data_IF_919484565620
#
_entry.id   IF_919484565620
#
_cell.length_a   1.000
_cell.length_b   1.000
_cell.length_c   1.000
_cell.angle_alpha   90.00
_cell.angle_beta   90.00
_cell.angle_gamma   90.00
#
_symmetry.space_group_name_H-M   'P 1'
#
loop_
_entity.id
_entity.type
_entity.pdbx_description
1 polymer ?
#
# COMPACT_ATOMS: atom_id res chain seq x y z
N UNK A 1 10.37 -8.61 20.78
CA UNK A 1 10.60 -6.79 21.25
C UNK A 1 10.60 -6.33 19.75
N UNK A 2 9.72 -5.02 19.50
CA UNK A 2 9.90 -4.37 18.13
C UNK A 2 10.08 -3.32 18.58
N UNK A 3 10.60 -2.26 17.35
CA UNK A 3 11.89 -0.67 17.58
C UNK A 3 11.38 -0.48 16.02
N UNK A 4 11.12 0.84 16.49
CA UNK A 4 12.02 1.83 15.02
C UNK A 4 12.27 3.07 15.40
N UNK A 5 13.11 2.90 16.54
CA UNK A 5 14.35 4.18 17.12
C UNK A 5 15.20 4.92 15.83
N UNK A 6 15.68 5.75 15.89
CA UNK A 6 16.67 5.88 14.83
C UNK A 6 17.90 5.72 15.01
N UNK A 7 18.63 5.22 14.27
CA UNK A 7 20.13 4.70 14.59
C UNK A 7 20.77 4.53 15.28
N UNK A 8 21.17 3.31 15.87
CA UNK A 8 22.07 2.83 17.77
C UNK A 8 21.37 3.58 18.47
N UNK A 9 20.17 4.33 18.80
CA UNK A 9 19.45 4.50 19.95
C UNK A 9 19.34 3.52 21.01
N UNK A 10 18.88 2.31 20.60
CA UNK A 10 18.38 1.47 21.82
C UNK A 10 19.80 0.52 22.19
N UNK A 11 21.03 0.75 21.23
CA UNK A 11 22.16 0.11 21.89
C UNK A 11 22.93 0.99 22.55
N UNK A 12 22.32 2.62 22.34
CA UNK A 12 22.85 3.61 22.82
C UNK A 12 22.31 3.71 24.85
N UNK A 13 21.06 3.22 24.65
CA UNK A 13 19.82 2.68 25.66
C UNK A 13 20.33 1.42 26.64
N UNK A 14 21.40 0.97 26.38
CA UNK A 14 22.47 -0.17 26.79
C UNK A 14 21.42 -1.53 26.51
N UNK A 15 20.73 -1.86 25.32
CA UNK A 15 20.02 -2.41 24.75
C UNK A 15 20.72 -3.46 23.46
N UNK A 16 22.19 -3.77 22.95
CA UNK A 16 22.57 -4.19 21.96
C UNK A 16 22.00 -5.41 21.59
N UNK A 17 21.87 -6.37 20.48
CA UNK A 17 21.04 -7.47 20.41
C UNK A 17 21.94 -8.55 21.07
N UNK A 18 23.18 -8.35 21.31
CA UNK A 18 24.12 -9.65 21.56
C UNK A 18 23.77 -9.43 23.03
N UNK A 19 23.43 -8.47 23.70
CA UNK A 19 22.86 -8.26 25.23
C UNK A 19 21.39 -8.96 25.32
N UNK A 20 20.48 -8.28 24.63
CA UNK A 20 18.86 -8.48 24.21
C UNK A 20 18.98 -10.50 24.32
N UNK A 21 20.08 -10.93 23.27
CA UNK A 21 19.99 -12.62 23.23
C UNK A 21 20.43 -13.27 24.35
N UNK A 22 22.01 -12.39 25.53
CA UNK A 22 21.88 -13.13 26.69
C UNK A 22 21.10 -13.22 27.28
N UNK A 23 20.16 -12.15 28.12
CA UNK A 23 18.72 -12.22 28.30
C UNK A 23 18.21 -12.79 28.15
N UNK A 24 17.34 -13.17 27.32
CA UNK A 24 16.63 -14.00 26.32
C UNK A 24 16.82 -14.78 25.05
N UNK A 25 17.45 -15.95 24.96
CA UNK A 25 17.90 -16.26 23.75
C UNK A 25 16.84 -16.95 22.85
N UNK A 26 15.43 -16.84 23.56
CA UNK A 26 14.14 -17.24 22.84
C UNK A 26 13.21 -15.69 22.24
N UNK A 27 13.88 -14.80 22.53
CA UNK A 27 13.69 -13.62 22.30
C UNK A 27 13.36 -12.80 20.61
N UNK A 28 12.80 -12.53 19.97
CA UNK A 28 12.74 -12.02 18.48
C UNK A 28 12.84 -10.40 18.64
N UNK A 29 14.04 -10.35 18.34
CA UNK A 29 13.99 -8.74 18.27
C UNK A 29 13.92 -8.17 16.78
N UNK A 30 12.83 -7.38 16.44
CA UNK A 30 12.58 -6.78 15.13
C UNK A 30 12.86 -5.32 15.07
N UNK A 31 13.31 -4.79 14.03
CA UNK A 31 13.74 -3.57 13.72
C UNK A 31 13.87 -2.55 12.60
N UNK A 32 12.61 -1.91 12.30
CA UNK A 32 12.62 -0.91 11.31
C UNK A 32 13.58 0.27 11.59
N UNK A 33 14.16 0.35 10.03
CA UNK A 33 15.08 1.53 9.80
C UNK A 33 14.98 2.10 8.36
N UNK A 34 14.79 3.22 8.33
CA UNK A 34 15.19 4.19 7.20
C UNK A 34 15.68 3.50 5.98
N UNK A 35 17.01 2.82 5.95
CA UNK A 35 17.85 2.40 5.08
C UNK A 35 18.60 0.44 5.77
N UNK A 36 18.72 0.24 4.75
CA UNK A 36 19.62 -1.00 4.62
C UNK A 36 21.13 -0.59 5.08
N UNK A 37 21.97 -1.81 5.48
CA UNK A 37 23.34 -1.75 5.75
C UNK A 37 23.83 -0.93 4.35
N UNK A 38 24.54 -0.10 4.48
CA UNK A 38 25.07 1.06 3.40
C UNK A 38 25.52 1.89 3.62
N UNK A 39 25.69 3.23 2.97
CA UNK A 39 25.96 4.71 2.90
C UNK A 39 25.32 5.31 3.52
N UNK A 40 24.13 4.91 3.67
CA UNK A 40 22.96 5.67 4.43
C UNK A 40 22.30 5.00 5.83
N UNK A 41 22.66 3.77 6.06
CA UNK A 41 22.25 3.35 7.53
C UNK A 41 21.96 3.95 8.54
N UNK A 42 22.71 5.35 8.93
CA UNK A 42 22.52 6.06 9.94
C UNK A 42 22.09 7.67 9.67
N UNK A 43 21.07 7.37 8.21
CA UNK A 43 19.91 8.29 7.93
C UNK A 43 18.56 8.03 8.45
N UNK A 44 18.11 9.30 9.06
CA UNK A 44 16.51 9.68 9.36
C UNK A 44 15.75 9.49 8.17
N UNK A 45 14.34 8.81 8.41
CA UNK A 45 13.71 8.46 6.54
C UNK A 45 12.07 8.73 7.40
N UNK A 46 11.45 9.33 6.66
CA UNK A 46 9.93 9.47 6.98
C UNK A 46 9.11 8.85 5.63
N UNK A 47 7.89 8.46 5.88
CA UNK A 47 7.13 8.49 4.90
C UNK A 47 8.05 8.66 3.09
N UNK A 48 7.73 9.64 3.10
CA UNK A 48 8.04 10.05 1.57
C UNK A 48 9.28 10.17 1.28
N UNK A 49 10.40 10.08 1.88
CA UNK A 49 11.79 9.74 1.95
C UNK A 49 11.73 8.78 1.07
N UNK A 50 11.00 7.89 2.23
CA UNK A 50 11.35 6.83 1.96
C UNK A 50 10.91 6.06 -0.14
N UNK A 51 9.22 6.49 0.01
CA UNK A 51 9.08 6.67 -1.74
C UNK A 51 9.95 7.00 -2.54
N UNK A 52 10.95 8.27 -2.18
CA UNK A 52 12.17 8.84 -2.67
C UNK A 52 13.28 7.91 -3.43
N UNK A 53 13.70 7.07 -2.17
CA UNK A 53 14.72 5.95 -2.40
C UNK A 53 14.13 4.69 -2.53
N UNK A 54 13.34 4.24 -2.46
CA UNK A 54 12.89 2.88 -3.10
C UNK A 54 12.08 2.81 -4.16
N UNK A 55 12.11 3.87 -5.28
CA UNK A 55 11.92 4.13 -6.70
C UNK A 55 10.62 4.20 -7.01
N UNK A 56 9.27 4.61 -5.79
CA UNK A 56 7.82 4.93 -5.79
C UNK A 56 7.93 6.33 -6.67
N UNK A 57 8.52 7.16 -5.63
CA UNK A 57 8.05 8.55 -6.47
C UNK A 57 8.65 9.00 -8.08
N UNK A 58 9.68 7.98 -8.44
CA UNK A 58 10.24 8.23 -9.63
C UNK A 58 9.09 7.96 -11.01
N UNK A 59 8.33 6.53 -10.10
CA UNK A 59 7.50 6.28 -11.56
C UNK A 59 6.17 6.31 -11.39
N UNK A 60 5.86 7.37 -9.86
CA UNK A 60 4.50 7.67 -9.81
C UNK A 60 4.40 9.36 -10.60
N UNK A 61 3.18 9.04 -11.05
CA UNK A 61 2.65 10.75 -11.44
C UNK A 61 2.30 10.91 -13.35
N UNK A 62 1.82 12.08 -13.27
CA UNK A 62 2.10 12.59 -14.43
C UNK A 62 2.74 12.71 -15.51
N UNK A 63 2.52 12.21 -16.89
CA UNK A 63 3.37 12.21 -17.76
C UNK A 63 4.95 13.91 -17.98
N UNK A 64 5.40 13.33 -18.01
CA UNK A 64 6.35 15.02 -17.83
C UNK A 64 6.20 15.86 -16.39
N UNK A 65 5.55 15.76 -15.56
CA UNK A 65 5.56 16.51 -14.40
C UNK A 65 6.25 15.77 -13.05
N UNK A 66 6.43 16.58 -12.22
CA UNK A 66 7.65 16.53 -11.59
C UNK A 66 6.91 14.67 -10.51
N UNK A 67 8.05 14.14 -9.92
CA UNK A 67 7.90 12.42 -8.79
C UNK A 67 7.02 13.26 -8.44
N UNK A 68 6.30 12.10 -7.94
CA UNK A 68 4.62 12.50 -6.69
C UNK A 68 4.83 11.32 -6.39
N UNK A 69 4.22 10.81 -4.73
CA UNK A 69 4.40 10.88 -3.77
C UNK A 69 3.09 10.02 -4.00
N UNK A 70 2.69 8.60 -2.98
CA UNK A 70 1.24 8.02 -3.15
C UNK A 70 0.87 8.79 -1.75
N UNK A 71 -0.78 8.74 -1.94
CA UNK A 71 -1.48 8.92 -0.79
C UNK A 71 -1.51 7.62 0.09
N UNK A 72 -1.59 6.34 0.02
CA UNK A 72 -0.80 5.71 0.68
C UNK A 72 -0.06 4.99 1.75
N UNK A 73 0.13 4.62 2.60
CA UNK A 73 1.64 5.13 3.63
C UNK A 73 2.28 3.72 3.08
N UNK A 74 2.84 3.67 2.05
CA UNK A 74 3.67 2.78 1.42
C UNK A 74 5.66 2.65 2.14
N UNK A 75 5.82 3.78 2.83
CA UNK A 75 7.34 3.65 3.20
C UNK A 75 7.08 3.59 4.73
N UNK A 76 6.20 3.96 5.70
CA UNK A 76 5.80 3.54 6.92
C UNK A 76 4.57 2.12 7.32
N UNK A 77 3.34 2.26 7.03
CA UNK A 77 2.57 0.92 7.02
C UNK A 77 2.97 -0.41 6.10
N UNK A 78 3.08 0.10 5.04
CA UNK A 78 4.32 -0.69 4.26
C UNK A 78 4.72 -1.60 4.52
N UNK A 79 6.20 -0.85 5.46
CA UNK A 79 7.42 -1.46 6.17
C UNK A 79 6.77 -2.41 7.34
N UNK A 80 6.08 -1.79 8.38
CA UNK A 80 5.12 -2.50 9.45
C UNK A 80 4.73 -3.69 8.75
N UNK A 81 4.10 -3.74 7.10
CA UNK A 81 3.55 -5.37 6.98
C UNK A 81 4.85 -6.31 7.12
N UNK A 82 5.53 -5.54 6.02
CA UNK A 82 7.08 -6.79 5.57
C UNK A 82 7.58 -6.88 6.96
N UNK A 83 7.52 -6.01 8.15
CA UNK A 83 8.50 -6.66 9.41
C UNK A 83 7.35 -7.62 9.96
N UNK A 84 6.19 -7.44 9.74
CA UNK A 84 5.25 -8.54 10.53
C UNK A 84 5.59 -10.07 10.13
N UNK A 85 5.40 -9.99 8.28
CA UNK A 85 5.55 -11.15 8.07
C UNK A 85 7.34 -11.48 8.41
N UNK A 86 8.18 -10.84 8.41
CA UNK A 86 9.19 -11.45 8.94
C UNK A 86 9.45 -11.98 10.59
N UNK A 87 9.18 -11.09 11.10
CA UNK A 87 8.60 -11.47 12.49
C UNK A 87 7.74 -13.21 13.04
N UNK A 88 6.89 -13.64 11.99
CA UNK A 88 6.03 -14.75 11.48
C UNK A 88 6.56 -15.49 11.61
N UNK A 89 7.62 -15.33 10.76
CA UNK A 89 8.74 -16.13 10.10
C UNK A 89 9.47 -16.67 11.39
N UNK A 90 10.29 -15.85 12.08
CA UNK A 90 10.99 -15.58 13.05
C UNK A 90 10.59 -16.81 14.27
N UNK A 91 8.70 -16.25 14.21
CA UNK A 91 8.04 -16.97 15.36
C UNK A 91 8.50 -18.47 15.14
N UNK A 92 7.68 -18.99 13.42
CA UNK A 92 8.02 -20.47 12.91
C UNK A 92 9.02 -20.67 13.12
N UNK A 93 10.22 -20.25 12.79
CA UNK A 93 11.67 -20.51 12.80
C UNK A 93 12.01 -21.35 14.41
N UNK A 94 11.90 -20.48 15.38
CA UNK A 94 11.64 -21.02 16.52
C UNK A 94 11.26 -22.08 17.14
N UNK A 95 9.76 -22.60 16.76
CA UNK A 95 9.29 -24.19 17.47
C UNK A 95 10.22 -24.77 16.62
N UNK A 96 10.99 -25.27 15.81
CA UNK A 96 12.27 -25.95 15.39
C UNK A 96 13.52 -25.59 16.38
N UNK A 97 13.73 -24.39 16.29
CA UNK A 97 15.01 -24.00 16.25
C UNK A 97 15.47 -24.02 18.27
N UNK A 98 13.83 -23.85 19.13
CA UNK A 98 14.36 -23.01 19.93
C UNK A 98 14.43 -21.78 20.61
N UNK A 99 15.41 -20.98 19.64
CA UNK A 99 16.06 -19.87 19.54
C UNK A 99 15.15 -18.74 18.99
N UNK A 100 15.33 -17.90 18.98
CA UNK A 100 14.78 -16.16 18.50
C UNK A 100 16.35 -16.00 17.42
N UNK A 101 15.86 -14.86 17.40
CA UNK A 101 16.86 -14.30 15.70
C UNK A 101 16.34 -12.51 16.12
N UNK A 102 17.44 -11.75 15.31
CA UNK A 102 17.11 -10.34 14.73
C UNK A 102 16.78 -10.45 13.75
N UNK A 103 15.46 -9.39 13.35
CA UNK A 103 14.85 -9.52 12.27
C UNK A 103 14.47 -7.88 11.67
N UNK A 104 15.43 -7.49 10.76
CA UNK A 104 15.61 -6.27 10.59
C UNK A 104 14.60 -6.11 8.84
N UNK A 105 14.16 -4.33 9.30
CA UNK A 105 13.54 -4.01 7.52
C UNK A 105 13.52 -2.77 7.42
N UNK A 106 14.18 -2.50 6.16
CA UNK A 106 14.12 -1.28 5.40
C UNK A 106 13.29 -0.59 5.23
N UNK A 107 12.76 0.76 5.20
CA UNK A 107 11.81 1.63 4.41
C UNK A 107 12.11 1.67 3.42
N UNK A 108 13.22 1.82 2.89
CA UNK A 108 13.31 1.66 0.93
C UNK A 108 13.24 0.40 0.75
N UNK A 109 13.55 -0.62 1.87
CA UNK A 109 14.07 -2.13 0.59
C UNK A 109 12.33 -2.70 0.89
N UNK A 110 11.61 -2.35 1.40
CA UNK A 110 9.62 -2.42 1.81
C UNK A 110 9.51 -1.60 0.23
N UNK A 111 9.32 -0.34 0.37
CA UNK A 111 8.59 0.47 -1.00
C UNK A 111 9.18 -0.21 -2.00
N UNK A 112 10.84 -0.45 -2.68
CA UNK A 112 11.56 -1.46 -3.68
C UNK A 112 10.65 -2.44 -3.52
N UNK A 113 10.52 -3.37 -2.75
CA UNK A 113 10.12 -4.35 -3.15
C UNK A 113 8.25 -4.22 -3.79
N UNK A 114 7.68 -3.48 -3.26
CA UNK A 114 6.14 -3.11 -3.80
C UNK A 114 6.32 -2.44 -5.35
N UNK A 115 7.90 -2.02 -5.16
CA UNK A 115 8.31 -1.18 -6.87
C UNK A 115 8.55 -2.63 -7.74
N UNK A 116 8.44 -3.66 -7.21
CA UNK A 116 9.06 -4.70 -8.23
C UNK A 116 8.98 -4.60 -9.81
N UNK A 117 7.96 -4.27 -10.26
CA UNK A 117 7.06 -4.32 -11.41
C UNK A 117 7.63 -3.25 -12.40
N UNK A 118 8.33 -1.98 -11.76
CA UNK A 118 9.01 -1.01 -12.06
C UNK A 118 10.57 -1.39 -12.48
N UNK A 119 11.00 -2.64 -11.24
CA UNK A 119 12.46 -3.49 -11.52
C UNK A 119 12.49 -4.18 -12.74
N UNK A 120 11.13 -4.94 -13.19
CA UNK A 120 10.71 -5.54 -14.82
C UNK A 120 11.11 -4.67 -15.87
N UNK A 121 10.16 -3.49 -15.50
CA UNK A 121 10.31 -2.55 -16.66
C UNK A 121 11.34 -1.90 -16.99
N UNK A 122 12.40 -1.48 -15.64
CA UNK A 122 13.57 -0.96 -16.04
C UNK A 122 14.52 -2.12 -17.25
N UNK A 123 13.83 -3.22 -16.76
CA UNK A 123 15.25 -4.37 -17.36
C UNK A 123 14.28 -4.65 -18.67
N UNK A 124 13.50 -4.14 -19.35
CA UNK A 124 12.71 -4.23 -20.57
C UNK A 124 12.81 -3.12 -21.38
N UNK A 125 13.39 -2.35 -20.84
CA UNK A 125 13.09 -0.80 -21.19
C UNK A 125 15.16 -1.14 -21.94
N UNK A 126 15.65 -1.96 -21.50
CA UNK A 126 17.06 -1.67 -21.81
C UNK A 126 17.43 -2.26 -23.18
N UNK A 127 15.70 -3.32 -23.78
CA UNK A 127 15.75 -4.46 -24.58
C UNK A 127 15.16 -3.87 -26.12
N UNK A 128 14.33 -2.45 -24.87
CA UNK A 128 12.98 -2.10 -26.30
C UNK A 128 12.81 -1.17 -25.75
N UNK A 129 11.46 -0.47 -26.44
CA UNK A 129 10.81 0.47 -26.04
C UNK A 129 9.17 -0.21 -25.29
N UNK A 130 8.86 -0.05 -23.81
CA UNK A 130 7.71 -0.49 -23.05
C UNK A 130 6.07 -0.32 -23.90
N UNK A 131 6.09 -0.81 -24.63
CA UNK A 131 4.94 -0.80 -25.85
C UNK A 131 3.50 -0.88 -25.49
N UNK A 132 3.60 -0.85 -23.77
CA UNK A 132 1.97 -0.82 -23.55
C UNK A 132 2.12 0.58 -22.57
N UNK A 133 3.23 1.47 -22.44
CA UNK A 133 3.53 3.01 -21.87
C UNK A 133 2.75 3.76 -22.78
N UNK A 134 2.30 5.11 -22.18
CA UNK A 134 2.12 6.02 -23.12
C UNK A 134 2.66 6.66 -23.79
N UNK A 135 3.89 6.79 -23.63
CA UNK A 135 5.18 7.28 -24.48
C UNK A 135 5.35 6.57 -25.57
N UNK A 136 4.78 5.36 -26.23
CA UNK A 136 4.64 4.07 -27.13
C UNK A 136 3.42 4.99 -28.17
N UNK A 137 3.55 4.49 -29.58
CA UNK A 137 4.94 4.84 -30.26
C UNK A 137 5.46 6.27 -30.58
N UNK A 138 4.93 7.09 -30.40
CA UNK A 138 4.68 8.46 -30.38
C UNK A 138 6.07 9.65 -29.43
N UNK A 139 6.39 9.21 -28.17
CA UNK A 139 6.57 9.73 -27.36
C UNK A 139 8.15 9.06 -27.16
N UNK A 140 8.88 9.59 -26.08
CA UNK A 140 10.81 9.10 -26.36
C UNK A 140 10.75 8.15 -25.07
N UNK A 141 11.73 7.40 -25.14
CA UNK A 141 12.37 6.95 -23.66
C UNK A 141 13.67 6.95 -23.57
N UNK A 142 13.85 7.58 -22.20
CA UNK A 142 15.44 7.68 -21.90
C UNK A 142 15.93 6.66 -21.14
N UNK A 143 17.09 6.82 -20.79
CA UNK A 143 17.47 5.28 -20.00
C UNK A 143 16.30 4.63 -18.51
N UNK A 144 15.62 5.48 -17.87
CA UNK A 144 14.84 4.83 -17.06
C UNK A 144 13.49 5.33 -17.09
N UNK A 145 12.71 3.87 -16.26
CA UNK A 145 11.84 4.25 -16.94
C UNK A 145 10.37 5.15 -16.33
N UNK A 146 9.95 5.66 -17.75
CA UNK A 146 8.88 7.04 -17.01
C UNK A 146 7.55 6.75 -16.25
N UNK A 147 7.47 7.93 -15.72
CA UNK A 147 5.77 8.35 -15.43
C UNK A 147 4.91 7.96 -16.77
N UNK A 148 4.07 7.37 -16.19
CA UNK A 148 3.11 7.05 -17.08
C UNK A 148 1.51 7.39 -16.85
N UNK A 149 1.35 8.25 -16.21
CA UNK A 149 0.16 8.74 -15.77
C UNK A 149 -0.83 7.73 -14.90
N UNK A 150 -2.06 7.39 -15.35
CA UNK A 150 -2.73 6.63 -14.89
C UNK A 150 -2.80 5.17 -15.49
N UNK A 151 -1.55 4.28 -16.50
CA UNK A 151 -1.38 3.36 -17.09
C UNK A 151 -1.46 2.83 -15.99
N UNK A 152 -1.87 1.43 -16.18
CA UNK A 152 -2.13 0.07 -15.20
C UNK A 152 -0.63 -0.55 -14.87
N UNK A 153 0.22 -0.46 -15.54
CA UNK A 153 1.81 -0.71 -15.55
C UNK A 153 1.93 -2.45 -15.26
N UNK A 154 0.92 -3.07 -15.59
CA UNK A 154 0.49 -4.40 -16.48
C UNK A 154 0.39 -4.67 -17.46
N UNK A 155 0.06 -6.02 -17.82
CA UNK A 155 0.02 -6.41 -19.20
C UNK A 155 -1.10 -6.38 -19.63
N UNK A 156 -2.44 -6.00 -18.87
CA UNK A 156 -3.74 -4.85 -19.56
C UNK A 156 -3.40 -3.62 -19.31
N UNK A 157 -4.14 -2.97 -20.74
CA UNK A 157 -4.07 -1.74 -20.62
C UNK A 157 -5.40 -1.22 -19.74
N UNK A 158 -5.43 -0.30 -18.83
CA UNK A 158 -6.18 0.66 -17.84
C UNK A 158 -6.06 2.03 -18.08
N UNK A 159 -6.88 2.95 -17.65
CA UNK A 159 -6.94 4.20 -17.84
C UNK A 159 -7.96 4.90 -16.46
N UNK A 160 -7.99 6.31 -16.00
CA UNK A 160 -8.76 6.48 -15.37
C UNK A 160 -9.16 7.14 -16.52
N UNK A 161 -11.16 7.77 -16.20
CA UNK A 161 -11.89 8.51 -17.27
C UNK A 161 -12.67 9.10 -16.24
N UNK A 162 -13.30 9.90 -16.81
CA UNK A 162 -14.14 10.84 -16.12
C UNK A 162 -15.55 10.58 -16.41
N UNK A 163 -16.13 10.59 -15.12
CA UNK A 163 -17.89 10.54 -15.07
C UNK A 163 -18.41 11.37 -15.12
N UNK A 164 -19.79 11.38 -14.90
CA UNK A 164 -20.85 12.54 -15.06
C UNK A 164 -20.63 13.15 -13.80
N UNK A 165 -20.30 14.65 -13.63
CA UNK A 165 -19.74 14.96 -12.44
C UNK A 165 -18.56 15.95 -12.28
N UNK A 166 -17.27 15.15 -12.80
CA UNK A 166 -16.28 15.41 -12.85
C UNK A 166 -15.96 16.85 -12.42
N UNK A 167 -16.66 17.84 -12.61
CA UNK A 167 -16.32 19.42 -13.15
C UNK A 167 -16.06 19.89 -11.59
N UNK A 168 -17.50 19.23 -10.73
CA UNK A 168 -17.44 19.51 -9.85
C UNK A 168 -17.17 18.59 -8.25
N UNK A 169 -17.22 17.53 -8.90
CA UNK A 169 -16.28 16.09 -7.39
C UNK A 169 -15.63 15.73 -8.48
N UNK A 170 -14.21 16.04 -7.33
CA UNK A 170 -12.81 14.95 -7.75
C UNK A 170 -12.65 13.81 -7.63
N UNK A 171 -13.47 13.17 -7.26
CA UNK A 171 -13.80 11.43 -7.02
C UNK A 171 -14.84 11.11 -8.36
N UNK A 172 -15.59 12.32 -9.13
CA UNK A 172 -16.31 11.56 -10.17
C UNK A 172 -15.64 10.83 -11.57
N UNK A 173 -14.72 10.05 -11.18
CA UNK A 173 -14.14 8.98 -12.20
C UNK A 173 -14.09 7.65 -12.18
N UNK A 174 -13.76 6.51 -12.85
CA UNK A 174 -13.62 5.73 -12.94
C UNK A 174 -12.20 4.74 -13.88
N UNK A 175 -11.90 3.93 -13.17
CA UNK A 175 -10.35 3.14 -13.44
C UNK A 175 -11.18 1.83 -14.35
N UNK A 176 -10.89 1.87 -15.40
CA UNK A 176 -11.52 1.40 -16.70
C UNK A 176 -10.13 0.09 -17.30
N UNK A 177 -10.40 -1.03 -17.27
CA UNK A 177 -9.05 -2.02 -18.02
C UNK A 177 -10.06 -2.52 -19.25
N UNK A 178 -9.19 -2.63 -20.28
CA UNK A 178 -9.45 -2.99 -21.01
C UNK A 178 -8.98 -4.14 -21.68
N UNK A 179 -9.56 -5.12 -21.03
CA UNK A 179 -8.33 -6.56 -20.85
C UNK A 179 -9.45 -7.29 -22.29
N UNK A 180 -8.42 -7.90 -23.42
CA UNK A 180 -8.53 -8.84 -24.62
C UNK A 180 -9.71 -9.72 -24.36
N UNK A 181 -9.91 -10.32 -23.31
CA UNK A 181 -11.28 -11.19 -22.95
C UNK A 181 -12.46 -10.28 -23.15
N UNK A 182 -13.05 -9.42 -22.48
CA UNK A 182 -13.82 -8.44 -22.51
C UNK A 182 -14.10 -7.43 -23.00
N UNK A 183 -13.11 -7.31 -24.12
CA UNK A 183 -13.19 -6.35 -24.70
C UNK A 183 -14.08 -5.88 -26.25
N UNK A 184 -15.25 -7.33 -26.29
CA UNK A 184 -16.45 -7.21 -27.04
C UNK A 184 -17.61 -6.73 -26.40
N UNK A 185 -17.90 -6.87 -25.24
CA UNK A 185 -18.84 -5.97 -24.18
C UNK A 185 -18.42 -4.35 -23.91
N UNK A 186 -17.30 -4.39 -23.93
CA UNK A 186 -16.81 -3.14 -23.35
C UNK A 186 -17.29 -2.28 -24.99
N UNK A 187 -16.30 -2.63 -25.90
CA UNK A 187 -16.82 -2.04 -26.95
C UNK A 187 -18.50 -2.12 -27.38
N UNK A 188 -19.24 -3.05 -27.02
CA UNK A 188 -20.62 -2.83 -27.20
C UNK A 188 -21.17 -1.69 -26.59
N UNK A 189 -20.89 -1.63 -25.28
CA UNK A 189 -21.59 -1.10 -24.26
C UNK A 189 -20.97 0.78 -24.58
N UNK A 190 -19.86 0.99 -25.04
CA UNK A 190 -19.64 2.46 -25.75
C UNK A 190 -19.97 2.59 -27.20
N UNK A 191 -20.71 1.82 -27.68
CA UNK A 191 -21.25 1.74 -29.25
C UNK A 191 -20.23 1.79 -29.76
N UNK A 192 -18.96 1.31 -29.83
CA UNK A 192 -18.20 0.98 -30.90
C UNK A 192 -18.25 -0.53 -31.46
N UNK A 193 -19.11 -1.25 -31.71
CA UNK A 193 -18.96 -2.79 -31.69
C UNK A 193 -18.62 -2.99 -32.75
N UNK A 194 -18.35 -1.82 -33.90
CA UNK A 194 -17.55 -1.86 -35.15
C UNK A 194 -16.30 -2.12 -35.55
N UNK A 195 -15.42 -1.79 -34.23
CA UNK A 195 -14.36 -2.64 -33.76
C UNK A 195 -14.09 -3.44 -33.32
N UNK A 196 -14.81 -4.51 -33.46
CA UNK A 196 -14.92 -6.37 -33.06
C UNK A 196 -14.82 -6.43 -34.90
N UNK A 197 -14.83 -5.85 -35.90
CA UNK A 197 -14.61 -6.43 -37.62
C UNK A 197 -13.24 -5.78 -37.97
N UNK A 198 -12.97 -4.60 -37.69
CA UNK A 198 -12.12 -3.72 -38.36
C UNK A 198 -10.51 -3.89 -37.89
N UNK A 199 -9.81 -4.65 -38.42
CA UNK A 199 -8.77 -5.55 -38.52
C UNK A 199 -7.74 -3.97 -37.56
N UNK A 200 -8.28 -2.73 -37.66
CA UNK A 200 -7.12 -2.05 -37.08
C UNK A 200 -7.91 -2.02 -35.62
N UNK A 201 -8.47 -2.57 -35.15
CA UNK A 201 -8.82 -2.35 -34.16
C UNK A 201 -9.45 -3.96 -32.93
N UNK A 202 -9.39 -4.92 -33.77
CA UNK A 202 -9.86 -6.01 -33.36
C UNK A 202 -9.14 -7.05 -32.52
N UNK A 203 -7.83 -6.45 -32.65
CA UNK A 203 -7.15 -7.21 -31.83
C UNK A 203 -5.89 -6.88 -30.56
N UNK A 204 -5.51 -6.67 -29.48
CA UNK A 204 -4.69 -6.28 -28.91
C UNK A 204 -3.62 -5.78 -28.91
N UNK A 205 -2.76 -6.36 -30.03
CA UNK A 205 -1.62 -5.07 -30.92
C UNK A 205 -2.15 -3.97 -31.33
N UNK A 206 -3.41 -4.48 -32.28
CA UNK A 206 -3.80 -3.21 -33.36
C UNK A 206 -4.54 -1.93 -32.31
N UNK A 207 -4.74 -1.97 -31.02
CA UNK A 207 -5.12 -1.25 -30.20
C UNK A 207 -3.73 -0.51 -29.33
N UNK A 208 -2.53 -1.11 -29.16
CA UNK A 208 -1.53 -0.48 -28.32
C UNK A 208 -0.74 0.79 -28.77
N UNK A 209 -1.05 1.04 -30.33
CA UNK A 209 -0.50 2.34 -30.46
C UNK A 209 -1.42 3.53 -30.63
N UNK A 210 -3.02 2.90 -30.42
CA UNK A 210 -3.63 4.28 -30.10
C UNK A 210 -4.84 4.26 -28.71
N UNK A 211 -3.99 3.69 -27.71
CA UNK A 211 -4.75 3.30 -26.12
C UNK A 211 -5.49 4.92 -25.55
N UNK A 212 -4.98 5.77 -26.43
CA UNK A 212 -5.49 7.38 -26.34
C UNK A 212 -6.44 7.40 -26.75
N UNK A 213 -6.97 7.26 -28.02
CA UNK A 213 -8.29 7.01 -29.00
C UNK A 213 -8.64 6.09 -28.14
N UNK A 214 -8.78 4.76 -27.50
CA UNK A 214 -9.42 3.81 -27.05
C UNK A 214 -9.93 4.21 -25.94
N UNK A 215 -9.61 4.82 -25.06
CA UNK A 215 -9.83 5.37 -23.47
C UNK A 215 -10.54 6.81 -23.87
N UNK A 216 -10.34 7.74 -24.84
CA UNK A 216 -11.21 9.18 -25.23
C UNK A 216 -12.85 8.21 -25.37
N UNK A 217 -12.46 7.44 -26.30
CA UNK A 217 -14.24 6.55 -26.53
C UNK A 217 -14.56 6.06 -25.05
N UNK A 218 -14.42 5.93 -24.17
CA UNK A 218 -14.42 5.21 -23.45
C UNK A 218 -14.86 6.07 -22.17
N UNK A 219 -13.89 7.38 -22.14
CA UNK A 219 -14.74 8.41 -21.62
C UNK A 219 -15.92 9.38 -22.23
N UNK A 220 -16.32 9.31 -23.37
CA UNK A 220 -16.79 9.89 -24.01
C UNK A 220 -18.31 9.00 -23.68
N UNK A 221 -18.48 7.74 -23.06
CA UNK A 221 -19.36 6.70 -22.45
C UNK A 221 -19.41 7.42 -21.16
N UNK A 222 -18.67 6.86 -20.24
CA UNK A 222 -18.50 6.86 -19.17
C UNK A 222 -18.72 8.76 -18.67
N UNK A 223 -18.74 9.45 -19.11
CA UNK A 223 -18.86 11.34 -18.43
C UNK A 223 -20.84 10.95 -19.27
N UNK A 224 -21.37 10.50 -19.97
CA UNK A 224 -23.10 9.97 -19.56
C UNK A 224 -23.67 9.74 -18.21
N UNK A 225 -22.76 8.92 -17.59
CA UNK A 225 -22.79 8.00 -16.29
C UNK A 225 -22.84 8.24 -15.04
N UNK A 226 -23.31 8.18 -13.68
CA UNK A 226 -22.74 8.27 -12.53
C UNK A 226 -21.17 7.45 -12.63
N UNK A 227 -20.31 7.00 -11.73
CA UNK A 227 -19.17 6.24 -11.23
C UNK A 227 -20.03 5.07 -11.05
N UNK A 228 -20.93 4.81 -10.17
CA UNK A 228 -21.85 3.78 -10.02
C UNK A 228 -22.60 3.02 -11.21
N UNK A 229 -22.72 4.46 -11.72
CA UNK A 229 -23.90 3.47 -12.86
C UNK A 229 -22.75 2.73 -13.69
N UNK A 230 -21.74 3.42 -14.49
CA UNK A 230 -21.36 3.06 -15.24
C UNK A 230 -20.39 1.18 -14.53
N UNK A 231 -19.95 1.45 -13.51
CA UNK A 231 -19.45 0.08 -12.92
C UNK A 231 -20.50 -0.82 -12.87
N UNK A 232 -21.70 -0.34 -13.00
CA UNK A 232 -22.94 -1.75 -12.66
C UNK A 232 -23.21 -1.96 -13.69
N UNK A 233 -23.06 -1.18 -15.16
CA UNK A 233 -23.17 -1.90 -16.63
C UNK A 233 -22.07 -2.80 -17.03
N UNK A 234 -21.00 -2.54 -16.69
CA UNK A 234 -19.32 -2.70 -16.87
C UNK A 234 -19.50 -4.46 -16.15
N UNK A 235 -19.60 -4.42 -14.84
CA UNK A 235 -19.43 -5.41 -14.33
C UNK A 235 -19.88 -6.65 -14.79
N UNK A 236 -21.12 -6.36 -15.45
CA UNK A 236 -21.81 -7.89 -16.03
C UNK A 236 -21.56 -8.40 -16.92
N UNK A 237 -20.98 -7.36 -17.80
CA UNK A 237 -19.54 -7.47 -19.09
C UNK A 237 -18.48 -8.03 -19.09
N UNK A 238 -18.11 -8.57 -17.75
CA UNK A 238 -16.84 -8.93 -17.29
C UNK A 238 -15.79 -8.01 -17.86
N UNK A 239 -15.92 -6.55 -17.84
CA UNK A 239 -14.87 -5.79 -18.13
C UNK A 239 -14.61 -5.20 -16.35
N UNK A 240 -13.18 -5.10 -16.34
CA UNK A 240 -12.79 -4.66 -14.68
C UNK A 240 -12.85 -3.42 -14.88
N UNK A 241 -13.64 -2.85 -13.93
CA UNK A 241 -13.35 -1.28 -13.64
C UNK A 241 -13.70 -0.80 -12.02
N UNK A 242 -13.30 0.02 -11.86
CA UNK A 242 -13.30 0.54 -10.08
C UNK A 242 -13.48 2.06 -10.00
N UNK A 243 -14.99 2.16 -9.72
CA UNK A 243 -15.05 3.98 -9.01
C UNK A 243 -13.35 4.53 -8.21
N UNK A 244 -13.46 6.05 -8.18
CA UNK A 244 -12.59 6.04 -7.47
C UNK A 244 -13.97 6.98 -6.04
N UNK A 245 -13.19 5.85 -5.16
CA UNK A 245 -14.24 6.04 -4.13
C UNK A 245 -13.30 7.36 -3.14
N UNK A 246 -13.99 8.35 -2.53
CA UNK A 246 -13.70 9.14 -1.76
C UNK A 246 -13.36 8.54 -0.10
N UNK A 247 -12.31 9.06 0.52
CA UNK A 247 -12.47 8.63 1.98
C UNK A 247 -13.67 8.74 2.58
N UNK A 248 -14.88 10.06 2.13
CA UNK A 248 -16.15 10.25 2.88
C UNK A 248 -17.49 8.68 2.30
N UNK A 249 -16.69 8.68 1.08
CA UNK A 249 -17.87 7.30 1.15
C UNK A 249 -17.43 5.89 1.56
N UNK A 250 -15.87 6.00 1.46
CA UNK A 250 -15.16 4.69 1.79
C UNK A 250 -15.71 4.19 3.52
N UNK A 251 -15.71 5.63 3.89
CA UNK A 251 -16.29 5.80 5.84
C UNK A 251 -17.58 5.05 6.33
N UNK A 252 -18.51 5.43 4.96
CA UNK A 252 -19.88 5.19 5.34
C UNK A 252 -20.13 3.50 4.56
N UNK A 253 -19.08 3.18 3.88
CA UNK A 253 -19.25 1.64 2.83
C UNK A 253 -19.76 0.84 3.67
N UNK A 254 -20.97 0.12 3.85
CA UNK A 254 -21.62 -1.35 4.45
C UNK A 254 -21.07 -1.91 4.53
N UNK A 255 -20.55 -2.63 3.43
CA UNK A 255 -19.80 -3.74 3.00
C UNK A 255 -18.50 -4.02 3.90
N UNK A 256 -17.63 -3.12 4.26
CA UNK A 256 -16.40 -2.61 4.49
C UNK A 256 -16.63 -2.95 6.12
N UNK A 257 -18.06 -2.15 6.74
CA UNK A 257 -18.04 -2.51 8.17
C UNK A 257 -18.74 -3.79 8.29
N UNK A 258 -19.29 -4.14 7.57
CA UNK A 258 -19.98 -6.07 7.97
C UNK A 258 -18.52 -7.09 8.01
N UNK A 259 -17.61 -6.40 7.23
CA UNK A 259 -16.78 -7.26 7.14
C UNK A 259 -15.62 -6.83 8.41
N UNK A 260 -15.33 -5.89 8.62
CA UNK A 260 -15.23 -5.37 10.20
C UNK A 260 -13.81 -4.87 9.83
N UNK A 261 -13.66 -4.06 8.13
CA UNK A 261 -12.41 -3.58 7.38
C UNK A 261 -12.88 -2.06 8.15
N UNK A 262 -14.01 -1.23 8.33
CA UNK A 262 -14.07 -0.24 8.59
C UNK A 262 -14.92 -0.31 10.10
N UNK A 263 -14.10 0.10 10.75
CA UNK A 263 -14.60 -0.39 12.54
C UNK A 263 -14.79 0.80 13.44
N UNK A 264 -16.00 1.18 14.03
CA UNK A 264 -16.10 2.21 14.94
C UNK A 264 -15.85 1.20 16.61
N UNK A 265 -14.87 2.22 17.04
CA UNK A 265 -14.35 2.23 18.33
C UNK A 265 -14.08 3.58 19.42
N UNK A 266 -15.08 2.85 20.39
CA UNK A 266 -15.74 3.74 21.63
C UNK A 266 -13.99 4.08 22.42
N UNK A 267 -14.12 5.41 22.55
CA UNK A 267 -12.55 6.41 23.29
C UNK A 267 -12.77 6.87 24.50
N UNK A 268 -12.44 6.75 25.70
CA UNK A 268 -12.81 7.53 26.88
C UNK A 268 -12.79 8.76 26.54
N UNK A 269 -12.04 9.49 25.85
CA UNK A 269 -11.29 10.66 26.25
C UNK A 269 -12.03 11.09 24.38
N UNK A 270 -11.99 10.58 23.64
CA UNK A 270 -12.16 11.17 22.39
C UNK A 270 -13.29 11.10 21.55
N UNK A 271 -14.27 10.15 22.04
CA UNK A 271 -15.78 8.98 21.83
C UNK A 271 -15.17 8.43 20.56
N UNK A 272 -16.20 8.22 20.08
CA UNK A 272 -16.37 7.46 18.89
C UNK A 272 -15.26 7.88 17.70
N UNK A 273 -14.73 6.75 17.19
CA UNK A 273 -14.01 7.53 15.74
C UNK A 273 -14.04 6.35 14.83
N UNK A 274 -13.71 6.32 13.71
CA UNK A 274 -13.50 5.15 12.39
C UNK A 274 -11.80 4.63 12.39
N UNK A 275 -11.66 3.40 12.42
CA UNK A 275 -10.24 2.86 12.25
C UNK A 275 -10.44 1.89 11.01
N UNK A 276 -9.66 1.52 10.31
CA UNK A 276 -9.15 0.35 9.56
C UNK A 276 -8.75 -0.96 10.48
N UNK A 277 -9.50 -2.19 9.92
CA UNK A 277 -9.56 -3.32 10.95
C UNK A 277 -8.53 -4.08 10.36
N UNK A 278 -8.22 -5.46 10.96
CA UNK A 278 -7.64 -6.27 10.19
C UNK A 278 -8.10 -6.66 8.67
N UNK A 279 -7.03 -6.77 7.41
CA UNK A 279 -7.52 -6.83 6.49
C UNK A 279 -7.97 -7.91 6.30
N UNK A 280 -7.14 -9.17 6.87
CA UNK A 280 -6.87 -10.98 7.03
C UNK A 280 -8.07 -11.13 7.70
N UNK A 281 -9.12 -11.60 7.10
CA UNK A 281 -10.34 -12.42 7.63
C UNK A 281 -9.84 -14.01 7.97
N UNK A 282 -9.71 -14.32 9.19
CA UNK A 282 -9.51 -16.05 9.30
C UNK A 282 -10.52 -16.23 10.02
N UNK A 283 -11.03 -17.50 9.43
CA UNK A 283 -12.23 -18.56 10.15
C UNK A 283 -12.17 -18.44 11.95
N UNK A 284 -11.04 -19.01 11.86
CA UNK A 284 -11.50 -19.38 13.45
C UNK A 284 -10.34 -18.51 14.71
N UNK A 285 -9.88 -17.97 13.95
CA UNK A 285 -9.34 -16.72 14.69
C UNK A 285 -9.22 -15.37 14.36
N UNK A 286 -11.05 -14.67 14.31
CA UNK A 286 -11.10 -13.40 13.87
C UNK A 286 -10.00 -12.26 14.77
N UNK A 287 -9.71 -11.03 14.03
CA UNK A 287 -9.22 -10.18 14.68
C UNK A 287 -10.11 -9.51 15.25
N UNK A 288 -10.44 -8.57 17.10
CA UNK A 288 -10.67 -7.84 17.61
C UNK A 288 -10.27 -6.36 17.33
N UNK A 289 -11.00 -5.17 17.14
CA UNK A 289 -10.13 -3.86 17.20
C UNK A 289 -10.52 -3.49 18.54
N UNK A 290 -9.90 -3.21 19.48
CA UNK A 290 -10.26 -2.18 20.90
C UNK A 290 -9.99 -0.98 20.71
N UNK A 291 -9.89 -0.04 21.58
CA UNK A 291 -9.30 1.24 22.40
C UNK A 291 -7.72 1.22 22.13
N UNK A 292 -7.39 2.80 21.48
CA UNK A 292 -6.07 2.83 21.93
C UNK A 292 -6.27 2.98 23.70
N UNK A 293 -4.86 2.69 24.19
CA UNK A 293 -4.68 2.96 26.05
C UNK A 293 -4.27 4.80 25.89
N UNK A 294 -5.18 4.63 27.37
CA UNK A 294 -4.19 6.27 27.29
C UNK A 294 -2.65 6.37 27.93
N UNK A 295 -2.43 7.69 28.30
CA UNK A 295 -0.83 7.63 28.69
C UNK A 295 -0.50 7.03 29.82
N UNK A 296 0.27 5.85 29.78
CA UNK A 296 0.36 5.41 31.70
C UNK A 296 -1.08 4.37 32.28
N UNK A 297 -1.73 3.93 31.40
CA UNK A 297 -3.48 3.31 31.69
C UNK A 297 -2.96 2.11 32.51
N UNK A 298 -2.29 1.57 31.93
CA UNK A 298 -1.65 -0.08 32.31
C UNK A 298 -0.09 0.16 32.95
N UNK A 299 0.51 1.16 33.48
CA UNK A 299 1.61 0.64 34.13
C UNK A 299 1.87 0.24 35.17
N UNK A 300 0.51 0.55 36.39
CA UNK A 300 0.28 -0.46 37.51
C UNK A 300 0.68 -1.62 37.49
N UNK A 301 -0.75 -2.23 36.50
CA UNK A 301 -0.83 -3.80 35.64
C UNK A 301 0.43 -4.53 35.58
N UNK A 302 1.22 -3.51 34.28
CA UNK A 302 2.45 -4.57 33.88
C UNK A 302 3.36 -4.67 34.90
N UNK A 303 3.49 -3.30 36.03
CA UNK A 303 4.29 -3.67 36.98
C UNK A 303 4.53 -4.58 37.79
N UNK A 304 2.77 -4.59 38.28
CA UNK A 304 2.57 -5.85 39.41
C UNK A 304 2.29 -6.74 39.12
N UNK A 305 1.66 -7.57 37.96
CA UNK A 305 1.25 -8.61 36.98
C UNK A 305 2.44 -9.67 36.14
N UNK A 306 3.00 -8.27 35.33
CA UNK A 306 4.66 -9.16 34.78
C UNK A 306 5.51 -8.96 35.28
N UNK A 307 6.12 -7.89 35.82
CA UNK A 307 7.37 -7.57 36.55
C UNK A 307 7.53 -8.39 38.22
N UNK A 308 6.27 -8.33 38.71
CA UNK A 308 6.49 -9.00 40.31
C UNK A 308 6.67 -7.58 40.81
N UNK A 309 6.69 -6.60 40.95
CA UNK A 309 6.88 -5.25 41.66
C UNK A 309 5.80 -5.19 42.69
N UNK A 310 6.23 -5.27 44.17
CA UNK A 310 5.26 -4.89 45.19
C UNK A 310 4.73 -3.17 44.94
N UNK A 311 4.25 -2.95 46.32
CA UNK A 311 3.51 -1.77 46.21
C UNK A 311 5.00 -0.17 46.56
N UNK A 312 5.47 -1.00 47.43
CA UNK A 312 6.71 -0.32 47.90
C UNK A 312 7.45 -0.19 46.69
N UNK A 313 7.87 -1.48 45.57
CA UNK A 313 8.70 -1.11 44.98
C UNK A 313 8.01 -0.12 43.69
N UNK A 314 6.75 0.05 43.38
CA UNK A 314 6.14 1.07 42.39
C UNK A 314 5.75 2.36 42.84
N UNK A 315 5.99 2.50 44.28
CA UNK A 315 6.08 4.17 44.66
C UNK A 315 7.68 4.41 44.61
N UNK A 316 8.31 3.71 44.95
CA UNK A 316 9.94 4.33 44.68
C UNK A 316 10.33 4.41 42.78
N UNK A 317 9.35 3.56 42.15
CA UNK A 317 9.78 3.95 40.81
C UNK A 317 9.55 5.22 41.09
N UNK A 318 8.06 5.68 41.11
CA UNK A 318 7.68 6.53 40.49
C UNK A 318 8.22 8.08 41.72
N UNK A 319 8.88 7.92 42.40
CA UNK A 319 9.44 9.08 43.48
C UNK A 319 10.99 9.30 42.65
N UNK A 320 11.69 8.64 41.53
CA UNK A 320 12.93 8.39 41.26
C UNK A 320 12.55 8.94 39.68
N UNK A 321 11.12 9.25 39.52
CA UNK A 321 10.78 9.44 38.23
C UNK A 321 10.94 8.28 36.77
N UNK A 322 11.50 7.06 37.22
CA UNK A 322 11.60 6.20 36.66
C UNK A 322 10.01 5.73 35.31
N UNK A 323 8.96 5.85 36.20
CA UNK A 323 7.50 5.63 35.36
C UNK A 323 6.45 6.85 35.90
#
# INVERSE_FOLDING_TARGET
>A
MVENFGPGAIDRMGFPWEKIQEINPRLIYASIKGFGPGPYDDCKVYENVAQCTGGAASTTGQIGGVPTVTGAQIGDSGTGLHLVAGVLAALFQREASGKGQRVTCAMQDSVLNLCRVKLRDQQRLTHGPLTEYPQYPNGEFGDAVPRAGNASGGGQPGWIVKCKGWETDPDAYIYVIAQAQAFSGLAEAIGRADWLDDPEWNTPRARLPKLDEMFEEIEKWTMTKDKMEAMGILNPLNVPCGPILSMGELAQEESLRQTGTVVEVDHPERGKYLTVGNPIKLSDSPAEVERSPLLGEHTEEILTDVVGLDPEGIARAREQGAI
#
